data_IF_165353793864
#
_entry.id   IF_165353793864
#
_cell.length_a   1.000
_cell.length_b   1.000
_cell.length_c   1.000
_cell.angle_alpha   90.00
_cell.angle_beta   90.00
_cell.angle_gamma   90.00
#
_symmetry.space_group_name_H-M   'P 1'
#
loop_
_entity.id
_entity.type
_entity.pdbx_description
1 polymer ?
#
# COMPACT_ATOMS: atom_id res chain seq x y z
N UNK A 1 2.52 20.28 -8.80
CA UNK A 1 2.86 20.14 -7.08
C UNK A 1 1.97 19.05 -6.58
N UNK A 2 2.41 17.40 -7.20
CA UNK A 2 1.94 16.47 -7.25
C UNK A 2 2.37 15.34 -6.57
N UNK A 3 3.61 15.33 -6.08
CA UNK A 3 4.35 14.79 -5.52
C UNK A 3 3.87 13.76 -4.43
N UNK A 4 3.23 13.79 -3.51
CA UNK A 4 3.09 13.63 -2.69
C UNK A 4 1.07 13.11 -2.65
N UNK A 5 0.49 13.36 -3.96
CA UNK A 5 -0.89 12.74 -4.16
C UNK A 5 -0.42 11.42 -4.26
N UNK A 6 0.55 11.01 -4.97
CA UNK A 6 0.99 9.29 -5.35
C UNK A 6 1.49 8.68 -4.41
N UNK A 7 2.07 9.33 -3.60
CA UNK A 7 2.60 8.32 -2.13
C UNK A 7 1.13 8.05 -1.27
N UNK A 8 0.11 8.88 -1.26
CA UNK A 8 -1.05 9.03 -0.92
C UNK A 8 -2.31 7.91 -0.95
N UNK A 9 -2.19 7.91 -2.56
CA UNK A 9 -2.83 6.97 -3.34
C UNK A 9 -2.21 5.35 -2.88
N UNK A 10 -1.09 5.41 -3.11
CA UNK A 10 -0.69 4.32 -3.10
C UNK A 10 -0.59 3.58 -1.31
N UNK A 11 -0.21 4.58 -0.34
CA UNK A 11 -0.10 3.82 0.92
C UNK A 11 -1.72 3.48 0.96
N UNK A 12 -2.41 4.55 0.96
CA UNK A 12 -4.19 3.56 0.92
C UNK A 12 -4.50 2.68 0.73
N UNK A 13 -4.40 2.20 -0.74
CA UNK A 13 -4.31 1.22 -1.93
C UNK A 13 -3.41 0.16 -0.49
N UNK A 14 -2.40 0.01 0.28
CA UNK A 14 -1.72 -0.75 0.93
C UNK A 14 -2.40 -1.00 2.00
N UNK A 15 -2.75 0.13 2.60
CA UNK A 15 -3.49 0.44 3.90
C UNK A 15 -5.07 -1.05 4.31
N UNK A 16 -5.82 -0.90 2.66
CA UNK A 16 -7.00 -1.49 2.64
C UNK A 16 -6.62 -2.59 1.99
N UNK A 17 -5.48 -3.17 1.49
CA UNK A 17 -5.15 -4.59 1.19
C UNK A 17 -5.33 -5.29 2.22
N UNK A 18 -4.22 -4.70 3.15
CA UNK A 18 -4.17 -5.12 4.39
C UNK A 18 -5.17 -5.66 4.99
N UNK A 19 -5.92 -4.39 5.53
CA UNK A 19 -6.93 -4.82 6.29
C UNK A 19 -7.96 -5.88 5.50
N UNK A 20 -7.89 -6.26 4.42
CA UNK A 20 -8.78 -7.26 3.28
C UNK A 20 -7.89 -8.78 3.74
N UNK A 21 -6.77 -8.75 3.79
CA UNK A 21 -6.05 -9.95 4.40
C UNK A 21 -6.11 -9.97 5.65
N UNK A 22 -6.63 -9.09 6.56
CA UNK A 22 -6.99 -9.57 8.22
C UNK A 22 -5.48 -8.94 8.49
N UNK A 23 -4.74 -8.31 7.66
CA UNK A 23 -3.17 -8.12 8.32
C UNK A 23 -3.27 -6.37 8.40
N UNK A 24 -2.42 -5.62 9.55
CA UNK A 24 -2.48 -4.14 9.83
C UNK A 24 -0.92 -3.96 9.01
N UNK A 25 -0.59 -2.56 9.48
CA UNK A 25 0.66 -1.76 8.66
C UNK A 25 1.73 -2.54 10.19
N UNK A 26 0.98 -2.96 11.28
CA UNK A 26 2.09 -3.12 12.47
C UNK A 26 2.30 -4.25 12.43
N UNK A 27 1.53 -4.73 11.75
CA UNK A 27 1.48 -6.66 11.81
C UNK A 27 2.54 -7.04 10.60
N UNK A 28 1.98 -6.29 9.00
CA UNK A 28 2.60 -6.51 7.79
C UNK A 28 4.39 -6.22 7.65
N UNK A 29 4.78 -7.29 7.40
CA UNK A 29 6.45 -7.23 7.12
C UNK A 29 6.59 -6.29 5.81
N UNK A 30 7.99 -5.81 5.32
CA UNK A 30 8.58 -5.26 4.77
C UNK A 30 7.93 -5.58 3.18
N UNK A 31 8.28 -7.14 3.33
CA UNK A 31 7.88 -7.67 1.97
C UNK A 31 6.49 -7.62 0.99
N UNK A 32 5.59 -8.07 2.34
CA UNK A 32 4.38 -7.85 2.36
C UNK A 32 4.12 -6.40 1.80
N UNK A 33 4.73 -5.26 2.46
CA UNK A 33 4.12 -3.72 2.38
C UNK A 33 4.73 -3.57 0.80
N UNK A 34 5.71 -4.05 0.91
CA UNK A 34 6.59 -3.98 -0.97
C UNK A 34 6.25 -4.53 -1.89
N UNK A 35 5.48 -5.49 -1.50
CA UNK A 35 4.33 -6.33 -2.93
C UNK A 35 3.28 -5.61 -2.94
N UNK A 36 2.50 -5.04 -1.84
CA UNK A 36 1.20 -4.50 -2.07
C UNK A 36 1.68 -2.80 -2.83
N UNK A 37 2.79 -2.56 -2.63
CA UNK A 37 3.12 -0.82 -2.95
C UNK A 37 3.54 -1.48 -4.47
N UNK A 38 3.68 -2.16 -4.64
CA UNK A 38 4.04 -2.34 -6.43
C UNK A 38 2.70 -3.00 -7.63
N UNK A 39 1.98 -3.82 -6.42
CA UNK A 39 0.50 -3.47 -7.14
C UNK A 39 -0.50 -2.08 -7.13
N UNK A 40 0.05 -1.35 -6.28
CA UNK A 40 -0.56 -0.29 -6.62
C UNK A 40 0.14 0.67 -6.94
N UNK A 41 1.18 0.29 -7.35
CA UNK A 41 2.07 1.19 -8.71
C UNK A 41 1.08 0.71 -9.93
N UNK A 42 1.06 -0.49 -10.26
CA UNK A 42 0.28 -1.01 -11.65
C UNK A 42 -0.95 -0.73 -11.52
N UNK A 43 -2.04 -0.77 -10.55
CA UNK A 43 -3.17 -0.31 -10.87
C UNK A 43 -3.47 1.27 -11.39
N UNK A 44 -2.20 2.06 -12.48
CA UNK A 44 -2.60 3.55 -12.96
C UNK A 44 -3.02 2.99 -13.87
#
# INVERSE_FOLDING_TARGET
>A
SGTNEKFRSRFHYVEQALEKSGSTLEKADLAEMEALWQEAKSAK
#
